data_IF_474887790694
#
_entry.id   IF_474887790694
#
_cell.length_a   1.000
_cell.length_b   1.000
_cell.length_c   1.000
_cell.angle_alpha   90.00
_cell.angle_beta   90.00
_cell.angle_gamma   90.00
#
_symmetry.space_group_name_H-M   'P 1'
#
loop_
_entity.id
_entity.type
_entity.pdbx_description
1 polymer ?
#
# COMPACT_ATOMS: atom_id res chain seq x y z
N UNK A 1 32.52 13.75 -7.45
CA UNK A 1 30.85 13.62 -7.67
C UNK A 1 29.93 13.36 -6.83
N UNK A 2 28.79 14.14 -6.57
CA UNK A 2 28.49 13.26 -5.23
C UNK A 2 27.38 12.40 -6.07
N UNK A 3 27.32 11.13 -5.17
CA UNK A 3 26.46 10.60 -5.33
C UNK A 3 25.41 10.72 -4.45
N UNK A 4 24.28 12.04 -5.22
CA UNK A 4 22.94 12.13 -4.56
C UNK A 4 22.29 10.85 -4.01
N UNK A 5 22.02 11.03 -2.66
CA UNK A 5 21.78 9.54 -2.23
C UNK A 5 20.09 9.64 -2.95
N UNK A 6 19.72 8.90 -3.23
CA UNK A 6 18.39 8.27 -3.65
C UNK A 6 17.87 7.64 -2.54
N UNK A 7 16.87 8.89 -1.86
CA UNK A 7 16.17 9.04 -0.58
C UNK A 7 14.86 7.97 -1.02
N UNK A 8 15.44 6.82 -0.70
CA UNK A 8 14.44 5.44 -0.99
C UNK A 8 13.46 5.98 0.40
N UNK A 9 12.21 6.06 0.09
CA UNK A 9 11.52 6.25 1.70
C UNK A 9 10.69 4.95 1.98
N UNK A 10 10.75 5.06 3.75
CA UNK A 10 10.63 3.93 4.18
C UNK A 10 8.54 3.53 3.87
N UNK A 11 8.44 2.33 3.42
CA UNK A 11 7.32 2.31 3.40
C UNK A 11 6.81 0.78 4.41
N UNK A 12 5.96 1.05 5.46
CA UNK A 12 6.32 -0.46 6.02
C UNK A 12 4.10 -0.93 5.74
N UNK A 13 4.75 -2.56 5.04
CA UNK A 13 3.20 -2.69 4.91
C UNK A 13 3.60 -4.44 5.31
N UNK A 14 1.94 -4.17 6.03
CA UNK A 14 1.47 -5.49 7.15
C UNK A 14 0.73 -6.11 5.60
N UNK A 15 1.14 -7.70 5.44
CA UNK A 15 0.54 -8.59 5.04
C UNK A 15 -0.20 -9.33 5.87
N UNK A 16 -0.45 -10.60 6.20
CA UNK A 16 -0.36 -11.44 6.80
C UNK A 16 1.21 -11.80 7.21
N UNK A 17 2.15 -11.50 7.17
CA UNK A 17 3.61 -11.28 7.13
C UNK A 17 3.66 -9.64 7.05
N UNK A 18 4.59 -9.07 7.97
CA UNK A 18 4.64 -7.91 8.08
C UNK A 18 6.15 -8.15 6.97
N UNK A 19 6.25 -7.01 6.44
CA UNK A 19 7.52 -6.21 4.68
C UNK A 19 7.62 -5.11 5.29
N UNK A 20 8.96 -4.80 5.07
CA UNK A 20 8.94 -3.24 5.33
C UNK A 20 9.75 -3.37 3.84
N UNK A 21 9.28 -2.26 2.67
CA UNK A 21 9.84 -2.30 1.51
C UNK A 21 10.03 -0.26 1.33
N UNK A 22 10.61 -0.10 0.65
CA UNK A 22 10.70 1.29 0.31
C UNK A 22 10.70 1.71 -1.36
N UNK A 23 9.41 2.81 -1.26
CA UNK A 23 9.04 3.40 -2.36
C UNK A 23 9.96 4.86 -2.98
N UNK A 24 9.57 4.84 -3.97
CA UNK A 24 9.79 6.49 -4.66
C UNK A 24 9.24 7.05 -4.40
N UNK A 25 9.05 8.76 -3.61
CA UNK A 25 8.20 9.36 -3.51
C UNK A 25 7.25 9.83 -4.65
N UNK A 26 7.83 9.92 -5.74
CA UNK A 26 7.58 10.17 -7.34
C UNK A 26 6.80 9.08 -7.56
N UNK A 27 6.72 7.91 -6.98
CA UNK A 27 5.90 6.64 -7.99
C UNK A 27 4.68 6.84 -8.42
N UNK A 28 4.15 6.28 -8.96
CA UNK A 28 2.89 6.48 -9.55
C UNK A 28 2.16 5.29 -9.07
N UNK A 29 0.69 5.39 -8.48
CA UNK A 29 -0.61 4.74 -8.54
C UNK A 29 -0.55 3.09 -8.79
N UNK A 30 -0.14 3.24 -10.47
CA UNK A 30 -0.25 2.27 -10.99
C UNK A 30 0.90 1.67 -10.97
N UNK A 31 2.47 1.84 -10.94
CA UNK A 31 3.54 1.72 -10.30
C UNK A 31 3.41 0.95 -9.04
N UNK A 32 2.75 1.42 -8.16
CA UNK A 32 2.88 0.77 -6.99
C UNK A 32 2.43 -0.23 -6.56
N UNK A 33 1.01 -0.37 -7.31
CA UNK A 33 0.20 -1.45 -7.61
C UNK A 33 1.02 -2.89 -8.18
N UNK A 34 1.89 -2.47 -9.02
CA UNK A 34 2.39 -3.39 -9.76
C UNK A 34 3.54 -3.98 -8.70
N UNK A 35 4.06 -3.08 -8.51
CA UNK A 35 5.03 -3.57 -6.83
C UNK A 35 4.38 -4.39 -6.03
N UNK A 36 3.40 -3.84 -5.61
CA UNK A 36 3.04 -4.57 -4.67
C UNK A 36 2.34 -6.31 -5.11
N UNK A 37 1.99 -6.44 -6.32
CA UNK A 37 1.56 -7.74 -6.64
C UNK A 37 2.99 -8.65 -6.94
N UNK A 38 4.05 -8.55 -7.46
CA UNK A 38 5.65 -8.63 -7.19
C UNK A 38 5.82 -8.81 -5.86
N UNK A 39 5.87 -7.89 -4.63
CA UNK A 39 5.97 -8.44 -3.58
C UNK A 39 5.34 -9.41 -2.95
N UNK A 40 4.09 -8.75 -2.78
CA UNK A 40 2.80 -10.05 -2.38
C UNK A 40 2.88 -11.13 -2.98
N UNK A 41 3.42 -11.26 -4.71
CA UNK A 41 3.36 -12.78 -5.38
C UNK A 41 1.78 -12.76 -5.55
N UNK A 42 1.00 -11.84 -5.85
CA UNK A 42 -0.35 -11.63 -6.37
C UNK A 42 -0.39 -12.58 -7.57
N UNK A 43 -1.61 -12.62 -8.24
CA UNK A 43 -1.77 -13.08 -9.69
C UNK A 43 -2.49 -12.10 -10.23
N UNK A 44 -2.34 -11.48 -11.56
CA UNK A 44 -2.81 -10.50 -12.34
C UNK A 44 -4.09 -10.00 -12.20
N UNK A 45 -4.84 -11.04 -11.86
CA UNK A 45 -6.44 -10.85 -12.03
C UNK A 45 -6.72 -10.66 -10.37
N UNK A 46 -5.78 -11.25 -9.34
CA UNK A 46 -6.05 -11.10 -8.27
C UNK A 46 -6.38 -9.29 -7.59
N UNK A 47 -7.46 -9.34 -7.11
CA UNK A 47 -8.51 -8.23 -6.48
C UNK A 47 -7.18 -7.87 -5.41
N UNK A 48 -6.69 -6.98 -4.67
CA UNK A 48 -6.11 -6.21 -3.38
C UNK A 48 -6.90 -4.94 -2.73
N UNK A 49 -6.64 -4.79 -1.73
CA UNK A 49 -6.93 -3.22 -0.98
C UNK A 49 -5.54 -2.45 -0.72
N UNK A 50 -5.19 -1.03 -0.91
CA UNK A 50 -4.12 -0.84 -0.17
C UNK A 50 -4.76 0.20 0.90
N UNK A 51 -4.39 0.00 2.28
CA UNK A 51 -4.45 1.44 2.95
C UNK A 51 -3.31 1.92 4.02
N UNK A 52 -3.76 3.49 4.01
CA UNK A 52 -2.65 3.69 4.71
C UNK A 52 -3.69 3.86 6.18
N UNK A 53 -2.63 3.77 7.03
CA UNK A 53 -2.95 4.42 8.79
C UNK A 53 -2.42 5.01 8.93
N UNK A 54 -3.05 6.34 9.22
CA UNK A 54 -2.69 7.71 9.68
C UNK A 54 -2.19 7.95 11.35
N UNK A 55 -1.79 8.92 12.36
CA UNK A 55 -1.14 9.01 13.35
C UNK A 55 -2.15 8.76 14.13
N UNK A 56 -3.88 9.07 13.94
CA UNK A 56 -4.80 8.80 15.02
C UNK A 56 -5.31 7.35 14.90
N UNK A 57 -4.47 6.27 13.53
CA UNK A 57 -5.07 4.87 13.86
C UNK A 57 -5.78 4.58 12.51
N UNK A 58 -6.80 5.74 12.16
CA UNK A 58 -7.65 5.35 11.09
C UNK A 58 -7.18 5.26 9.70
N UNK A 59 -7.64 3.90 9.23
CA UNK A 59 -7.56 3.35 7.68
C UNK A 59 -8.01 3.91 6.74
N UNK A 60 -7.41 4.76 6.24
CA UNK A 60 -7.57 5.02 4.73
C UNK A 60 -7.47 4.74 3.89
N UNK A 61 -8.22 4.26 2.40
CA UNK A 61 -8.09 3.52 1.48
C UNK A 61 -7.51 4.07 0.14
N UNK A 62 -6.51 3.55 0.11
CA UNK A 62 -5.59 4.12 -1.43
C UNK A 62 -6.07 3.60 -2.47
N UNK A 63 -6.60 4.33 -3.72
CA UNK A 63 -7.51 3.48 -4.91
C UNK A 63 -7.03 4.58 -5.90
N UNK A 64 -6.85 6.01 -6.02
CA UNK A 64 -6.17 6.51 -7.35
C UNK A 64 -4.53 7.32 -6.43
N UNK A 65 -4.16 8.04 -7.55
CA UNK A 65 -2.89 8.66 -7.46
C UNK A 65 -3.21 9.69 -6.44
N UNK A 66 -4.10 10.88 -6.21
CA UNK A 66 -4.94 11.71 -5.63
C UNK A 66 -4.46 11.35 -4.27
N UNK A 67 -5.44 10.50 -3.75
CA UNK A 67 -4.78 9.43 -2.01
C UNK A 67 -3.44 8.95 -1.91
N UNK A 68 -2.78 8.66 -2.86
CA UNK A 68 -1.19 8.17 -2.70
C UNK A 68 -0.72 9.14 -2.73
N UNK A 69 -0.69 10.42 -3.47
CA UNK A 69 0.09 11.82 -3.01
C UNK A 69 0.15 12.73 -1.83
N UNK A 70 -1.30 12.20 -1.46
CA UNK A 70 -1.61 12.94 0.25
C UNK A 70 -1.08 12.18 1.23
N UNK A 71 -0.95 10.68 0.95
CA UNK A 71 -0.64 9.96 2.12
C UNK A 71 1.21 9.92 2.16
N UNK A 72 1.76 10.09 0.78
CA UNK A 72 3.22 11.17 0.53
C UNK A 72 3.43 12.08 1.52
N UNK A 73 2.55 12.92 1.11
CA UNK A 73 2.59 14.17 2.28
C UNK A 73 2.42 14.29 3.25
N UNK A 74 1.39 13.59 4.03
CA UNK A 74 1.49 13.45 5.41
C UNK A 74 2.52 12.76 5.97
N UNK A 75 3.28 11.25 5.24
CA UNK A 75 4.07 10.96 5.74
C UNK A 75 5.65 11.88 5.69
N UNK A 76 5.83 12.88 5.19
CA UNK A 76 6.86 13.68 5.15
C UNK A 76 6.44 14.73 6.56
N UNK A 77 5.19 15.32 7.02
CA UNK A 77 5.00 16.06 7.67
C UNK A 77 5.11 15.15 8.84
N UNK A 78 4.54 14.70 9.41
CA UNK A 78 4.63 13.45 10.43
C UNK A 78 5.60 12.48 10.59
N UNK A 79 6.42 11.82 9.76
CA UNK A 79 7.17 11.01 9.74
C UNK A 79 6.70 9.26 10.37
N UNK A 80 5.92 9.34 10.71
CA UNK A 80 5.13 8.04 11.94
C UNK A 80 3.82 7.64 10.75
N UNK A 81 3.94 6.90 10.02
CA UNK A 81 2.99 6.48 9.20
C UNK A 81 3.30 5.13 8.83
N UNK A 82 2.01 4.27 8.28
CA UNK A 82 2.05 3.23 7.84
C UNK A 82 0.97 2.81 7.01
N UNK A 83 1.74 1.89 5.77
CA UNK A 83 0.71 1.73 4.67
C UNK A 83 0.37 0.05 5.04
N UNK A 84 -0.62 -0.46 5.42
CA UNK A 84 -1.18 -1.63 5.33
C UNK A 84 -1.76 -2.50 3.53
N UNK A 85 -1.38 -3.46 3.42
CA UNK A 85 -2.07 -4.23 2.36
C UNK A 85 -2.82 -5.20 2.47
N UNK A 86 -3.74 -4.89 2.49
CA UNK A 86 -4.84 -6.26 2.55
C UNK A 86 -5.61 -6.89 1.29
N UNK A 87 -5.13 -8.18 0.90
CA UNK A 87 -6.25 -8.90 0.47
C UNK A 87 -7.68 -9.04 0.31
N UNK A 88 -7.97 -8.49 -1.10
CA UNK A 88 -10.06 -8.17 -0.85
C UNK A 88 -10.08 -9.94 -0.75
N UNK A 89 -9.78 -10.83 0.03
CA UNK A 89 -10.41 -11.84 -0.16
C UNK A 89 -10.90 -12.08 1.01
N UNK A 90 -12.20 -11.24 0.91
CA UNK A 90 -13.42 -11.46 1.92
C UNK A 90 -14.28 -11.36 1.73
N UNK A 91 -15.08 -10.43 0.80
CA UNK A 91 -16.61 -10.05 0.53
C UNK A 91 -17.43 -11.20 -0.71
N UNK A 92 -17.02 -11.91 -0.49
CA UNK A 92 -17.72 -13.39 -1.53
C UNK A 92 -17.46 -15.14 -0.96
N UNK A 93 -18.31 -15.20 0.32
CA UNK A 93 -18.23 -16.50 0.15
C UNK A 93 -19.40 -15.66 2.04
N UNK A 94 -20.30 -15.53 1.39
CA UNK A 94 -21.67 -15.99 2.36
C UNK A 94 -22.26 -16.85 1.06
N UNK A 95 -22.10 -17.99 0.48
CA UNK A 95 -22.66 -18.69 -0.16
C UNK A 95 -23.90 -19.63 0.62
N UNK A 96 -25.23 -19.05 0.66
CA UNK A 96 -26.21 -19.62 1.42
C UNK A 96 -26.69 -20.21 -0.03
N UNK A 97 -26.09 -22.06 -1.14
CA UNK A 97 -27.05 -22.18 -1.86
C UNK A 97 -28.55 -22.79 -0.88
N UNK A 98 -29.63 -22.33 -1.30
CA UNK A 98 -30.98 -22.79 -0.32
C UNK A 98 -30.98 -23.71 -1.42
N UNK A 99 -30.52 -25.11 -1.28
CA UNK A 99 -31.32 -26.57 -2.09
C UNK A 99 -32.51 -26.44 -0.70
#
# INVERSE_FOLDING_TARGET
MEMVQHNTKDIIIHLKEIMITYIDPHITFDQLCQEMRVICRFSQEQVFTMKWVDEDGDPCIISTQMELDEAIRLYEINKDSELTIHDAKNVLNSGCPAT
#
